data_IF_735970982574
#
_entry.id   IF_735970982574
#
_cell.length_a   1.000
_cell.length_b   1.000
_cell.length_c   1.000
_cell.angle_alpha   90.00
_cell.angle_beta   90.00
_cell.angle_gamma   90.00
#
_symmetry.space_group_name_H-M   'P 1'
#
loop_
_entity.id
_entity.type
_entity.pdbx_description
1 polymer ?
#
# COMPACT_ATOMS: atom_id res chain seq x y z
N UNK A 1 -22.35 -0.48 26.70
CA UNK A 1 -21.31 -1.19 26.42
C UNK A 1 -20.31 -0.99 25.13
N UNK A 2 -20.21 0.29 24.90
CA UNK A 2 -19.18 1.32 24.47
C UNK A 2 -17.77 1.44 24.39
N UNK A 3 -17.07 1.10 25.88
CA UNK A 3 -15.75 1.91 26.39
C UNK A 3 -14.85 0.82 25.83
N UNK A 4 -15.28 -0.38 25.51
CA UNK A 4 -13.80 -1.58 25.46
C UNK A 4 -13.53 -1.48 24.39
N UNK A 5 -13.96 -0.87 23.26
CA UNK A 5 -13.24 -1.33 21.88
C UNK A 5 -12.32 -0.15 21.65
N UNK A 6 -12.60 1.12 22.41
CA UNK A 6 -11.40 2.23 22.25
C UNK A 6 -10.19 2.03 23.17
N UNK A 7 -10.29 1.21 24.56
CA UNK A 7 -9.61 0.50 24.85
C UNK A 7 -8.16 -0.76 24.26
N UNK A 8 -8.78 -1.55 23.38
CA UNK A 8 -8.65 -2.77 22.52
C UNK A 8 -7.14 -2.00 21.71
N UNK A 9 -8.11 -0.72 20.55
CA UNK A 9 -7.45 -0.12 19.88
C UNK A 9 -6.03 0.81 20.21
N UNK A 10 -6.04 1.31 21.22
CA UNK A 10 -5.16 1.91 21.67
C UNK A 10 -4.22 1.18 22.37
N UNK A 11 -4.40 0.09 22.88
CA UNK A 11 -3.45 -0.91 23.05
C UNK A 11 -2.96 -2.03 22.48
N UNK A 12 -3.13 -1.97 21.16
CA UNK A 12 -2.51 -2.39 20.30
C UNK A 12 -1.79 -1.96 19.37
N UNK A 13 -2.09 -0.31 19.21
CA UNK A 13 -1.73 0.90 18.70
C UNK A 13 -0.16 0.65 19.90
N UNK A 14 -0.32 0.95 21.45
CA UNK A 14 0.81 1.14 22.22
C UNK A 14 1.98 -0.33 21.48
N UNK A 15 1.27 -1.40 22.09
CA UNK A 15 2.00 -2.76 21.70
C UNK A 15 3.04 -2.88 20.59
N UNK A 16 2.04 -2.33 19.43
CA UNK A 16 3.25 -1.34 17.93
C UNK A 16 4.14 -0.55 18.12
N UNK A 17 3.76 0.44 18.54
CA UNK A 17 4.70 0.55 19.17
C UNK A 17 5.85 0.46 19.84
N UNK A 18 5.47 -0.04 20.49
CA UNK A 18 6.72 -0.85 22.19
C UNK A 18 7.51 -2.16 21.12
N UNK A 19 7.24 -2.22 20.21
CA UNK A 19 7.44 -3.25 19.40
C UNK A 19 8.68 -2.49 18.68
N UNK A 20 8.05 -1.47 17.64
CA UNK A 20 8.91 -0.65 17.03
C UNK A 20 10.38 -0.08 17.58
N UNK A 21 10.04 0.68 19.48
CA UNK A 21 11.08 1.13 19.93
C UNK A 21 11.89 -0.04 20.52
N UNK A 22 11.84 -0.87 20.81
CA UNK A 22 12.20 -2.43 21.22
C UNK A 22 13.53 -2.86 20.60
N UNK A 23 13.56 -2.81 19.28
CA UNK A 23 14.27 -3.28 18.23
C UNK A 23 15.57 -2.30 17.96
N UNK A 24 16.47 -2.17 19.12
CA UNK A 24 17.88 -1.90 18.57
C UNK A 24 18.76 -3.08 18.67
N UNK A 25 19.65 -3.57 17.73
CA UNK A 25 20.68 -4.19 16.95
C UNK A 25 21.01 -5.32 16.48
N UNK A 26 21.51 -5.21 15.51
CA UNK A 26 22.49 -5.97 14.65
C UNK A 26 21.97 -7.08 13.68
N UNK A 27 22.26 -6.92 12.60
CA UNK A 27 23.42 -7.46 11.44
C UNK A 27 23.05 -9.21 10.68
N UNK A 28 22.36 -8.92 9.16
CA UNK A 28 23.34 -9.40 7.82
C UNK A 28 22.47 -9.75 6.98
N UNK A 29 22.54 -9.67 5.56
CA UNK A 29 22.03 -9.56 4.23
C UNK A 29 21.04 -10.88 4.45
N UNK A 30 20.00 -10.12 3.57
CA UNK A 30 18.71 -10.82 3.04
C UNK A 30 18.28 -9.54 2.15
N UNK A 31 18.33 -9.51 0.80
CA UNK A 31 17.27 -8.33 0.20
C UNK A 31 16.36 -9.41 -0.19
N UNK A 32 14.46 -8.71 0.54
CA UNK A 32 13.41 -8.96 0.14
C UNK A 32 13.39 -7.81 -1.08
N UNK A 33 12.52 -8.06 -1.87
CA UNK A 33 12.32 -7.29 -3.41
C UNK A 33 10.84 -6.66 -3.55
N UNK A 34 10.15 -6.65 -2.45
CA UNK A 34 8.81 -6.13 -2.55
C UNK A 34 9.25 -4.43 -2.69
N UNK A 35 8.34 -3.71 -3.18
CA UNK A 35 8.53 -1.94 -3.90
C UNK A 35 8.75 -1.34 -2.24
N UNK A 36 8.06 -1.63 -1.14
CA UNK A 36 7.85 -1.37 0.45
C UNK A 36 8.81 -1.98 1.06
N UNK A 37 9.62 -2.21 0.82
CA UNK A 37 10.79 -2.55 1.58
C UNK A 37 12.15 -1.38 1.58
N UNK A 38 12.75 -1.17 2.78
CA UNK A 38 13.87 -0.26 2.50
C UNK A 38 15.20 -0.95 1.62
N UNK A 39 15.29 -1.84 1.53
CA UNK A 39 16.52 -1.89 0.47
C UNK A 39 16.16 -1.56 -0.93
N UNK A 40 16.94 -0.10 -1.49
CA UNK A 40 17.06 0.00 -2.68
C UNK A 40 17.45 -0.82 -3.64
N UNK A 41 17.24 -0.88 -5.05
CA UNK A 41 17.72 -1.44 -6.22
C UNK A 41 19.65 -1.63 -6.12
N UNK A 42 20.33 -1.75 -6.48
CA UNK A 42 21.58 -2.28 -6.75
C UNK A 42 21.97 -0.89 -8.36
N UNK A 43 22.73 -0.60 -8.31
CA UNK A 43 23.24 0.99 -9.01
C UNK A 43 22.99 0.23 -10.61
N UNK A 44 22.20 0.23 -11.47
CA UNK A 44 22.12 -0.26 -12.66
C UNK A 44 21.03 -0.97 -12.53
N UNK A 45 20.68 -1.27 -11.56
CA UNK A 45 19.48 -2.69 -11.33
C UNK A 45 18.12 -1.39 -12.14
N UNK A 46 17.30 -2.75 -12.60
CA UNK A 46 16.20 -2.07 -13.06
C UNK A 46 15.05 -2.98 -12.74
N UNK A 47 13.53 -3.05 -12.47
CA UNK A 47 12.62 -3.80 -11.91
C UNK A 47 11.22 -3.62 -12.80
N UNK A 48 10.74 -4.22 -13.35
CA UNK A 48 9.39 -4.16 -13.54
C UNK A 48 8.82 -5.41 -12.58
N UNK A 49 7.74 -4.52 -12.14
CA UNK A 49 6.54 -5.68 -11.67
C UNK A 49 4.81 -5.05 -11.88
N UNK A 50 4.25 -5.87 -11.81
CA UNK A 50 3.05 -6.55 -11.92
C UNK A 50 2.52 -5.85 -10.56
N UNK A 51 1.69 -5.78 -9.60
CA UNK A 51 0.94 -6.01 -8.66
C UNK A 51 -1.07 -5.80 -8.69
N UNK A 52 -1.48 -6.67 -8.28
CA UNK A 52 -2.77 -6.67 -8.21
C UNK A 52 -3.44 -7.08 -7.05
N UNK A 53 -4.09 -6.03 -6.17
CA UNK A 53 -4.72 -5.53 -5.19
C UNK A 53 -6.50 -5.49 -5.13
N UNK A 54 -7.14 -6.39 -4.80
CA UNK A 54 -8.23 -6.86 -4.40
C UNK A 54 -8.58 -6.50 -3.12
N UNK A 55 -9.40 -5.22 -2.82
CA UNK A 55 -10.46 -4.90 -1.95
C UNK A 55 -11.81 -4.93 -1.70
N UNK A 56 -12.29 -5.73 -0.89
CA UNK A 56 -13.62 -5.70 -0.65
C UNK A 56 -13.86 -4.83 1.34
N UNK A 57 -14.88 -3.61 1.03
CA UNK A 57 -15.41 -3.14 2.09
C UNK A 57 -16.65 -3.74 2.34
N UNK A 58 -17.06 -3.41 3.88
CA UNK A 58 -18.00 -3.12 4.39
C UNK A 58 -19.24 -2.37 3.82
N UNK A 59 -20.32 -2.74 3.95
CA UNK A 59 -21.36 -2.07 3.29
C UNK A 59 -22.07 -0.95 4.56
N UNK A 60 -22.15 0.78 4.14
CA UNK A 60 -23.18 1.60 4.80
C UNK A 60 -24.27 0.75 5.45
N UNK A 61 -24.39 1.46 6.60
CA UNK A 61 -26.26 1.39 7.43
C UNK A 61 -27.08 1.07 6.37
N UNK A 62 -28.04 0.93 6.22
CA UNK A 62 -29.00 0.72 5.42
C UNK A 62 -30.00 2.29 5.00
N UNK A 63 -29.83 3.16 6.02
CA UNK A 63 -30.18 4.72 6.01
C UNK A 63 -29.10 5.40 4.99
N UNK A 64 -28.08 5.39 5.12
CA UNK A 64 -26.97 5.44 4.55
C UNK A 64 -26.12 4.78 2.70
N UNK A 65 -27.38 4.13 2.19
CA UNK A 65 -26.91 3.21 1.28
C UNK A 65 -27.57 4.08 -0.13
N UNK A 66 -27.72 5.17 -0.32
CA UNK A 66 -28.09 5.77 -1.64
C UNK A 66 -26.29 6.19 -1.70
N UNK A 67 -26.48 6.09 -3.34
CA UNK A 67 -25.06 6.81 -3.66
C UNK A 67 -24.55 8.27 -3.24
N UNK A 68 -23.87 8.16 -2.40
CA UNK A 68 -23.83 9.60 -1.46
C UNK A 68 -22.26 9.87 -2.38
N UNK A 69 -21.95 11.37 -2.15
CA UNK A 69 -20.65 11.58 -2.29
C UNK A 69 -19.60 10.99 -2.47
N UNK A 70 -19.74 10.49 -1.09
CA UNK A 70 -18.38 9.93 -0.02
C UNK A 70 -18.75 8.42 -0.70
N UNK A 71 -19.33 8.02 -1.11
CA UNK A 71 -19.80 6.70 -1.31
C UNK A 71 -18.21 5.89 -1.54
N UNK A 72 -17.50 4.69 -0.71
CA UNK A 72 -16.67 4.24 -1.41
C UNK A 72 -16.92 2.62 -2.37
N UNK A 73 -16.43 2.50 -3.11
CA UNK A 73 -16.79 1.24 -3.79
C UNK A 73 -16.40 -0.03 -2.73
N UNK A 74 -17.35 -1.15 -2.79
CA UNK A 74 -17.83 -2.08 -2.25
C UNK A 74 -16.58 -3.31 -2.62
N UNK A 75 -16.47 -3.25 -3.54
CA UNK A 75 -15.33 -3.68 -4.45
C UNK A 75 -14.52 -3.11 -5.27
N UNK A 76 -12.82 -3.20 -4.99
CA UNK A 76 -12.23 -2.40 -5.64
C UNK A 76 -11.19 -3.32 -6.14
N UNK A 77 -10.77 -3.18 -7.57
CA UNK A 77 -9.23 -4.17 -8.23
C UNK A 77 -8.52 -2.64 -8.29
N UNK A 78 -7.69 -3.18 -8.13
CA UNK A 78 -5.96 -2.30 -8.18
C UNK A 78 -5.08 -2.99 -9.02
N UNK A 79 -4.48 -2.99 -10.03
CA UNK A 79 -3.55 -3.68 -10.65
C UNK A 79 -2.41 -2.57 -11.24
N UNK A 80 -1.19 -3.00 -10.44
CA UNK A 80 -0.14 -1.60 -10.67
C UNK A 80 0.90 -2.03 -11.36
N UNK A 81 0.73 -1.66 -12.59
CA UNK A 81 2.60 -1.28 -13.01
C UNK A 81 3.52 -0.84 -12.89
N UNK A 82 4.56 -1.42 -12.41
CA UNK A 82 5.90 -0.32 -11.57
C UNK A 82 6.93 -0.42 -12.48
N UNK A 83 7.54 0.21 -12.83
CA UNK A 83 8.90 0.32 -13.14
C UNK A 83 9.92 1.19 -12.12
N UNK A 84 10.80 0.32 -11.44
CA UNK A 84 11.72 1.05 -10.47
C UNK A 84 13.09 0.85 -11.30
N UNK A 85 13.75 1.78 -11.27
CA UNK A 85 15.25 2.25 -11.76
C UNK A 85 16.47 2.42 -10.79
N UNK A 86 17.08 1.73 -9.98
CA UNK A 86 18.31 1.67 -9.24
C UNK A 86 19.34 2.65 -10.00
N UNK A 87 18.94 4.29 -9.53
CA UNK A 87 20.16 5.34 -10.04
C UNK A 87 21.57 5.19 -9.50
N UNK A 88 21.61 5.11 -8.42
CA UNK A 88 22.61 4.85 -7.77
C UNK A 88 22.37 3.66 -5.83
N UNK A 89 23.55 3.41 -5.72
CA UNK A 89 23.87 2.47 -4.97
C UNK A 89 22.25 2.59 -3.41
N UNK A 90 22.24 3.82 -3.45
CA UNK A 90 20.80 4.22 -2.03
C UNK A 90 19.97 4.96 -2.72
N UNK A 91 19.75 5.28 -4.47
CA UNK A 91 18.99 6.09 -4.77
C UNK A 91 18.04 5.30 -5.95
N UNK A 92 16.51 5.25 -5.81
CA UNK A 92 15.91 4.34 -6.71
C UNK A 92 14.63 5.48 -7.22
N UNK A 93 14.61 5.66 -8.89
CA UNK A 93 13.46 5.93 -9.06
C UNK A 93 12.63 5.44 -9.59
N UNK A 94 10.87 5.40 -9.27
CA UNK A 94 9.55 4.47 -9.44
C UNK A 94 8.88 5.06 -10.19
N UNK A 95 8.81 4.50 -11.16
CA UNK A 95 7.06 5.08 -11.75
C UNK A 95 6.22 4.04 -11.96
N UNK A 96 4.91 4.23 -11.54
CA UNK A 96 3.68 3.16 -11.38
C UNK A 96 2.48 3.82 -12.25
N UNK A 97 1.86 3.31 -12.66
CA UNK A 97 0.31 3.59 -13.28
C UNK A 97 -0.46 2.62 -13.16
N UNK A 98 -1.77 2.82 -12.50
CA UNK A 98 -2.34 1.71 -12.26
C UNK A 98 -3.56 1.67 -12.90
N UNK A 99 -4.40 0.24 -13.06
CA UNK A 99 -5.11 0.42 -13.81
C UNK A 99 -6.29 -0.28 -12.68
N UNK A 100 -7.66 0.85 -12.16
CA UNK A 100 -8.91 0.67 -11.42
C UNK A 100 -10.02 0.44 -11.86
N UNK A 101 -10.09 -0.83 -11.45
CA UNK A 101 -11.71 -1.66 -11.50
C UNK A 101 -12.82 -1.03 -10.16
N UNK A 102 -13.38 0.12 -10.15
CA UNK A 102 -14.58 0.36 -9.24
C UNK A 102 -15.97 -0.40 -9.19
N UNK A 103 -16.15 -1.31 -8.05
CA UNK A 103 -17.89 -1.90 -8.06
C UNK A 103 -18.53 -1.25 -6.49
N UNK A 104 -19.66 -0.36 -6.76
CA UNK A 104 -20.64 -0.26 -5.63
C UNK A 104 -21.75 -0.62 -5.65
N UNK A 105 -22.59 -1.59 -5.00
CA UNK A 105 -23.67 -2.25 -4.89
C UNK A 105 -24.29 -1.07 -4.11
N UNK A 106 -25.57 -0.44 -4.88
CA UNK A 106 -26.65 0.24 -4.40
C UNK A 106 -27.86 -1.41 -3.87
N UNK A 107 -28.44 -0.38 -3.00
CA UNK A 107 -29.53 -1.68 -1.69
C UNK A 107 -30.53 -1.09 -2.82
N UNK A 108 -31.18 0.10 -3.31
CA UNK A 108 -32.23 0.14 -4.14
C UNK A 108 -31.88 0.74 -5.66
N UNK A 109 -30.69 -0.03 -6.61
CA UNK A 109 -30.52 0.21 -7.74
C UNK A 109 -29.51 -0.42 -8.29
N UNK A 110 -29.39 -0.69 -9.50
CA UNK A 110 -28.46 -1.74 -10.10
C UNK A 110 -26.78 -0.92 -9.11
N UNK A 111 -25.84 -2.20 -9.72
CA UNK A 111 -24.40 -2.09 -9.38
C UNK A 111 -24.07 -0.84 -10.11
N UNK A 112 -23.24 -0.01 -9.63
CA UNK A 112 -22.66 1.10 -10.62
C UNK A 112 -21.01 1.01 -10.22
N UNK A 113 -20.27 1.43 -11.23
CA UNK A 113 -19.03 1.16 -11.16
C UNK A 113 -18.29 1.34 -12.44
N UNK A 114 -16.84 1.47 -12.63
CA UNK A 114 -16.16 1.19 -13.80
C UNK A 114 -14.58 1.20 -13.60
N UNK A 115 -14.38 0.67 -15.05
CA UNK A 115 -12.80 0.10 -14.97
C UNK A 115 -11.93 1.51 -16.06
N UNK A 116 -10.73 1.88 -15.98
CA UNK A 116 -10.17 2.43 -16.11
C UNK A 116 -8.70 2.84 -15.61
N UNK A 117 -7.69 3.74 -16.32
CA UNK A 117 -6.69 4.07 -15.64
C UNK A 117 -6.37 4.88 -15.03
N UNK A 118 -6.19 4.90 -13.77
CA UNK A 118 -5.80 5.36 -12.85
C UNK A 118 -4.69 6.69 -12.69
N UNK A 119 -4.07 7.40 -11.57
CA UNK A 119 -3.51 8.29 -11.37
C UNK A 119 -2.26 7.91 -11.63
N UNK A 120 -1.30 8.32 -12.25
CA UNK A 120 0.29 7.85 -11.71
C UNK A 120 1.03 9.06 -11.03
N UNK A 121 1.99 7.89 -10.19
CA UNK A 121 3.08 8.27 -9.31
C UNK A 121 4.32 7.92 -10.15
N UNK A 122 4.84 9.22 -9.56
CA UNK A 122 6.52 8.84 -9.54
C UNK A 122 7.36 9.16 -8.40
N UNK A 123 8.30 8.12 -8.02
CA UNK A 123 8.14 7.95 -6.39
C UNK A 123 10.29 8.08 -6.44
N UNK A 124 10.50 9.04 -5.49
CA UNK A 124 11.91 9.08 -5.35
C UNK A 124 11.92 8.16 -4.19
N UNK A 125 12.88 7.30 -4.08
CA UNK A 125 13.57 6.36 -2.54
C UNK A 125 14.96 6.46 -2.22
N UNK A 126 15.00 6.85 -1.24
CA UNK A 126 16.48 7.36 -0.73
C UNK A 126 16.93 6.53 0.46
N UNK A 127 17.47 5.30 0.76
CA UNK A 127 18.30 4.55 1.99
C UNK A 127 19.40 5.40 2.95
N UNK A 128 18.87 5.92 3.42
CA UNK A 128 19.56 6.84 4.04
C UNK A 128 20.62 6.63 5.34
N UNK A 129 20.13 4.99 5.99
CA UNK A 129 20.80 4.29 6.97
C UNK A 129 20.50 2.64 6.68
N UNK A 130 22.18 2.12 6.74
CA UNK A 130 22.33 0.97 6.76
C UNK A 130 23.37 0.90 7.75
N UNK A 131 23.13 -0.33 8.41
CA UNK A 131 24.27 -1.01 9.03
C UNK A 131 24.31 -2.70 9.20
N UNK A 132 25.34 -3.22 8.85
CA UNK A 132 25.69 -4.74 8.46
C UNK A 132 26.51 -5.16 10.01
N UNK A 133 26.54 -6.24 9.87
CA UNK A 133 26.81 -6.65 11.42
C UNK A 133 26.72 -8.20 11.16
N UNK A 134 27.43 -9.60 12.17
CA UNK A 134 27.56 -10.60 11.63
C UNK A 134 25.76 -11.31 12.21
N UNK A 135 24.98 -10.61 12.64
CA UNK A 135 23.57 -10.87 13.10
C UNK A 135 22.62 -10.45 12.29
N UNK A 136 22.81 -9.68 11.31
CA UNK A 136 21.79 -9.10 10.56
C UNK A 136 22.00 -8.02 9.85
N UNK A 137 20.97 -6.99 9.02
CA UNK A 137 20.96 -6.01 8.53
C UNK A 137 20.22 -5.48 9.03
N UNK A 138 20.45 -3.95 9.15
CA UNK A 138 18.85 -3.28 9.22
C UNK A 138 19.56 -1.76 8.42
N UNK A 139 18.14 -1.78 7.97
CA UNK A 139 18.13 -0.52 6.66
C UNK A 139 16.60 0.50 6.99
N UNK A 140 17.18 1.36 6.64
CA UNK A 140 15.49 2.76 6.79
C UNK A 140 15.80 3.51 5.12
N UNK A 141 14.81 3.49 4.73
CA UNK A 141 14.96 4.54 3.33
C UNK A 141 13.46 5.48 3.66
N UNK A 142 13.41 6.41 2.96
CA UNK A 142 12.33 7.25 2.75
C UNK A 142 12.14 7.20 1.13
N UNK A 143 11.04 7.73 0.98
CA UNK A 143 10.49 7.56 -0.63
C UNK A 143 9.29 8.73 -0.10
N UNK A 144 9.70 9.39 -1.84
CA UNK A 144 8.24 10.38 -2.04
C UNK A 144 8.26 11.06 -3.44
N UNK A 145 7.10 11.51 -3.18
CA UNK A 145 6.83 11.91 -4.88
C UNK A 145 5.67 12.31 -5.01
N UNK A 146 5.37 12.90 -6.54
CA UNK A 146 3.66 13.31 -7.05
C UNK A 146 2.82 12.20 -7.61
N UNK A 147 1.70 12.59 -7.16
CA UNK A 147 0.56 11.32 -8.23
C UNK A 147 -0.20 12.54 -8.93
N UNK A 148 -0.07 12.30 -9.90
CA UNK A 148 -0.75 13.21 -11.20
C UNK A 148 -2.01 13.17 -11.76
N UNK A 149 -2.82 13.82 -11.87
CA UNK A 149 -4.00 13.37 -12.23
C UNK A 149 -4.61 13.08 -13.41
N UNK A 150 -3.87 12.27 -14.10
CA UNK A 150 -3.50 11.54 -15.56
C UNK A 150 -4.82 10.35 -15.49
N UNK A 151 -5.68 9.77 -14.49
CA UNK A 151 -6.92 9.19 -13.94
C UNK A 151 -8.02 9.47 -14.68
N UNK A 152 -8.81 8.53 -14.87
CA UNK A 152 -10.25 9.13 -15.68
C UNK A 152 -11.37 9.26 -14.74
N UNK A 153 -11.69 10.46 -15.10
CA UNK A 153 -12.87 11.00 -14.04
C UNK A 153 -14.05 11.44 -14.79
N UNK A 154 -14.36 10.75 -15.77
CA UNK A 154 -15.57 11.17 -16.64
C UNK A 154 -16.27 10.38 -16.95
N UNK A 155 -16.63 8.97 -16.08
CA UNK A 155 -17.20 7.52 -16.19
C UNK A 155 -18.76 8.31 -15.51
N UNK A 156 -19.63 7.93 -16.22
CA UNK A 156 -21.04 8.12 -15.65
C UNK A 156 -21.63 6.80 -15.05
N UNK A 157 -22.80 6.95 -14.48
CA UNK A 157 -23.45 6.48 -13.99
C UNK A 157 -24.58 6.00 -15.45
N UNK A 158 -24.36 4.93 -16.01
CA UNK A 158 -25.42 4.47 -17.40
C UNK A 158 -26.73 3.41 -16.78
N UNK A 159 -26.42 3.05 -15.73
CA UNK A 159 -27.27 2.06 -15.11
C UNK A 159 -28.79 2.74 -14.71
N UNK A 160 -28.92 4.06 -14.61
CA UNK A 160 -29.94 4.61 -13.98
C UNK A 160 -30.18 5.75 -15.20
N UNK A 161 -30.07 5.43 -15.98
CA UNK A 161 -30.32 6.25 -17.03
C UNK A 161 -30.33 7.81 -17.28
N UNK A 162 -29.72 8.51 -16.64
CA UNK A 162 -29.38 9.63 -16.61
C UNK A 162 -28.17 10.59 -16.91
N UNK A 163 -27.06 9.44 -16.88
CA UNK A 163 -26.16 9.87 -17.28
C UNK A 163 -25.13 11.09 -16.49
N UNK A 164 -25.29 11.08 -15.46
CA UNK A 164 -25.00 11.52 -14.40
C UNK A 164 -23.14 10.97 -14.09
N UNK A 165 -22.21 11.63 -13.65
CA UNK A 165 -20.99 11.40 -13.39
C UNK A 165 -20.76 10.35 -12.05
N UNK A 166 -19.88 9.26 -12.09
CA UNK A 166 -20.18 8.92 -10.64
C UNK A 166 -19.44 9.84 -9.83
N UNK A 167 -19.38 9.64 -8.63
CA UNK A 167 -18.65 10.11 -7.31
C UNK A 167 -17.20 10.33 -7.48
N UNK A 168 -16.51 10.59 -7.22
CA UNK A 168 -14.92 11.14 -7.37
C UNK A 168 -14.44 9.86 -6.75
N UNK A 169 -14.93 9.47 -5.34
CA UNK A 169 -14.47 7.85 -4.82
C UNK A 169 -14.55 6.75 -5.44
N UNK A 170 -15.34 7.12 -6.86
CA UNK A 170 -15.85 5.57 -7.76
C UNK A 170 -15.31 5.80 -9.46
N UNK A 171 -14.50 6.63 -9.44
CA UNK A 171 -13.37 7.53 -10.60
C UNK A 171 -12.53 6.58 -9.90
N UNK A 172 -11.87 5.71 -11.16
CA UNK A 172 -10.51 5.66 -11.21
C UNK A 172 -9.01 6.48 -11.00
N UNK A 173 -9.51 7.45 -11.53
CA UNK A 173 -8.56 8.74 -11.04
C UNK A 173 -9.31 9.66 -10.18
N UNK A 174 -8.42 10.50 -9.57
CA UNK A 174 -9.08 11.53 -8.57
C UNK A 174 -9.39 12.75 -8.89
N UNK A 175 -8.42 12.92 -10.17
CA UNK A 175 -8.36 14.17 -10.62
C UNK A 175 -7.75 15.42 -9.89
N UNK A 176 -6.86 15.05 -8.97
CA UNK A 176 -5.88 15.95 -8.08
C UNK A 176 -4.47 15.41 -8.20
N UNK A 177 -3.45 16.41 -8.40
CA UNK A 177 -2.01 16.14 -7.93
C UNK A 177 -1.88 16.18 -6.19
N UNK A 178 -1.75 15.09 -5.92
CA UNK A 178 -1.10 14.32 -4.17
C UNK A 178 0.28 14.13 -4.60
N UNK A 179 0.32 13.83 -2.92
CA UNK A 179 2.02 13.66 -2.59
C UNK A 179 1.68 12.23 -1.83
N UNK A 180 2.64 11.24 -2.46
CA UNK A 180 3.15 10.41 -1.26
C UNK A 180 4.50 10.65 -0.80
N UNK A 181 3.94 10.25 0.36
CA UNK A 181 5.05 10.24 1.13
C UNK A 181 5.36 8.20 2.20
N UNK A 182 6.95 8.27 2.37
CA UNK A 182 7.01 6.81 3.04
C UNK A 182 8.52 6.86 4.01
N UNK A 183 8.23 6.10 4.61
CA UNK A 183 9.36 5.56 5.44
C UNK A 183 9.15 4.07 5.84
N UNK A 184 10.59 3.32 5.22
CA UNK A 184 10.77 2.32 5.14
C UNK A 184 11.60 1.22 6.23
N UNK A 185 11.32 0.28 6.63
CA UNK A 185 12.22 -0.13 8.06
C UNK A 185 12.77 -1.35 7.41
N UNK A 186 14.07 -1.88 7.45
CA UNK A 186 13.88 -3.52 7.20
C UNK A 186 14.95 -3.86 8.23
N UNK A 187 14.78 -5.18 9.04
CA UNK A 187 15.47 -5.18 9.96
C UNK A 187 15.58 -7.21 9.61
N UNK A 188 16.89 -7.91 9.17
CA UNK A 188 17.32 -8.70 9.02
C UNK A 188 17.97 -9.70 10.43
N UNK A 189 17.60 -10.97 10.55
CA UNK A 189 18.11 -11.57 11.95
C UNK A 189 17.68 -11.38 13.14
N UNK A 190 16.20 -10.65 13.50
CA UNK A 190 15.82 -10.78 14.58
C UNK A 190 16.21 -11.91 15.60
N UNK A 191 16.24 -11.45 16.76
CA UNK A 191 16.52 -12.34 17.87
C UNK A 191 17.71 -12.91 17.46
N UNK A 192 18.80 -12.41 16.66
CA UNK A 192 19.60 -13.72 16.51
C UNK A 192 19.33 -14.44 15.62
N UNK A 193 18.30 -14.92 14.79
CA UNK A 193 16.96 -15.80 14.20
C UNK A 193 17.62 -15.10 12.71
N UNK A 194 19.00 -15.82 11.78
CA UNK A 194 19.57 -15.24 10.71
C UNK A 194 18.10 -15.57 9.68
N UNK A 195 17.24 -16.14 9.78
CA UNK A 195 16.23 -16.75 9.00
C UNK A 195 14.77 -15.54 9.30
N UNK A 196 14.64 -14.92 9.99
CA UNK A 196 13.80 -13.77 10.77
C UNK A 196 13.84 -12.68 10.28
N UNK A 197 13.06 -11.86 9.63
CA UNK A 197 12.90 -10.32 8.84
C UNK A 197 11.74 -9.81 9.34
N UNK A 198 12.11 -8.69 9.63
CA UNK A 198 10.76 -7.23 10.11
C UNK A 198 10.87 -6.62 9.18
N UNK A 199 9.93 -6.16 8.43
CA UNK A 199 9.84 -5.12 7.81
C UNK A 199 9.13 -4.22 8.27
N UNK A 200 8.98 -2.46 8.35
CA UNK A 200 8.11 -2.03 8.65
C UNK A 200 7.54 -0.85 7.45
N UNK A 201 6.60 -0.87 6.76
CA UNK A 201 6.14 0.42 5.64
C UNK A 201 5.47 1.00 6.72
N UNK A 202 5.56 2.44 6.29
CA UNK A 202 4.75 3.47 6.83
C UNK A 202 4.24 4.31 5.21
N UNK A 203 3.18 4.77 5.04
CA UNK A 203 3.23 5.57 4.07
C UNK A 203 2.02 6.36 4.13
N UNK A 204 1.98 7.95 3.82
CA UNK A 204 0.90 8.72 3.57
C UNK A 204 0.62 9.34 2.37
N UNK A 205 -0.21 9.14 1.42
CA UNK A 205 -0.57 10.05 0.24
C UNK A 205 -1.57 10.85 0.95
N UNK A 206 -1.12 12.26 0.66
CA UNK A 206 -2.00 13.80 1.35
C UNK A 206 -2.14 13.93 -0.17
N UNK A 207 -3.65 14.30 -0.35
CA UNK A 207 -4.68 14.41 -0.75
C UNK A 207 -4.95 15.96 -1.23
N UNK A 208 -4.74 16.51 -2.38
CA UNK A 208 -5.52 18.26 -2.22
C UNK A 208 -7.10 17.99 -3.09
N UNK A 209 -7.40 19.03 -3.84
CA UNK A 209 -8.54 18.90 -4.39
C UNK A 209 -8.57 18.53 -5.50
N UNK A 210 -9.57 17.44 -5.87
CA UNK A 210 -9.66 16.90 -7.46
C UNK A 210 -11.10 17.15 -8.24
N UNK A 211 -11.45 16.69 -9.12
CA UNK A 211 -12.74 16.21 -9.27
C UNK A 211 -13.54 16.68 -9.06
N UNK A 212 -15.01 17.36 -8.98
CA UNK A 212 -16.27 17.49 -8.63
C UNK A 212 -16.48 18.37 -7.24
N UNK A 213 -15.19 18.96 -7.49
CA UNK A 213 -15.06 20.10 -6.29
C UNK A 213 -14.54 19.11 -4.76
N UNK A 214 -14.30 17.87 -5.30
CA UNK A 214 -13.94 16.62 -4.10
C UNK A 214 -12.49 16.93 -3.57
N UNK A 215 -12.11 16.89 -2.31
CA UNK A 215 -11.36 16.47 -1.88
C UNK A 215 -11.07 15.18 -0.75
N UNK A 216 -10.86 14.18 -1.80
CA UNK A 216 -10.54 12.74 -0.66
C UNK A 216 -9.71 12.66 0.79
N UNK A 217 -10.71 11.76 1.73
CA UNK A 217 -9.66 11.92 3.07
C UNK A 217 -7.95 11.34 2.45
N UNK A 218 -7.18 12.56 3.16
CA UNK A 218 -5.78 11.90 2.94
C UNK A 218 -5.74 10.23 3.71
N UNK A 219 -4.71 9.32 3.21
CA UNK A 219 -4.56 8.07 3.88
C UNK A 219 -3.34 8.05 4.65
N UNK A 220 -3.11 7.08 5.82
CA UNK A 220 -2.32 7.20 6.09
C UNK A 220 -2.28 5.32 6.55
N UNK A 221 -0.94 4.61 5.89
CA UNK A 221 -1.55 3.35 6.16
C UNK A 221 0.68 2.67 6.95
N UNK A 222 0.39 1.87 7.75
CA UNK A 222 1.63 1.33 8.71
C UNK A 222 1.05 -0.30 8.62
N UNK A 223 2.49 -0.76 7.41
CA UNK A 223 2.35 -2.20 7.84
C UNK A 223 3.74 -3.00 7.99
N UNK A 224 3.12 -3.77 9.28
CA UNK A 224 4.54 -4.31 9.72
C UNK A 224 4.31 -6.30 9.17
N UNK A 225 5.23 -6.60 8.62
CA UNK A 225 5.66 -7.82 7.92
C UNK A 225 6.67 -8.38 8.83
N UNK A 226 6.54 -9.84 9.84
CA UNK A 226 7.33 -10.46 10.39
C UNK A 226 7.48 -12.04 9.50
N UNK A 227 8.41 -11.61 8.86
CA UNK A 227 8.68 -12.81 8.09
C UNK A 227 10.01 -14.23 8.18
N UNK A 228 9.03 -15.33 8.17
CA UNK A 228 10.30 -16.78 8.37
C UNK A 228 10.77 -16.76 6.54
N UNK A 229 12.33 -17.56 6.41
CA UNK A 229 12.96 -17.76 5.77
C UNK A 229 13.00 -19.35 5.66
N UNK A 230 12.34 -20.53 5.34
CA UNK A 230 11.92 -21.83 6.18
C UNK A 230 13.69 -23.13 5.83
N UNK A 231 13.87 -22.11 4.70
CA UNK A 231 15.72 -22.95 4.20
C UNK A 231 16.43 -21.10 3.21
N UNK A 232 17.67 -21.61 3.78
CA UNK A 232 18.81 -20.58 3.34
C UNK A 232 19.11 -21.70 1.90
N UNK A 233 18.83 -21.05 0.98
CA UNK A 233 19.16 -21.11 -0.44
C UNK A 233 20.62 -20.29 -0.63
N UNK A 234 21.48 -21.10 -1.16
CA UNK A 234 22.77 -20.32 -1.85
C UNK A 234 22.35 -19.69 -2.93
N UNK A 235 21.15 -19.78 -3.56
CA UNK A 235 20.70 -19.29 -5.06
C UNK A 235 19.94 -18.70 -4.45
N UNK A 236 19.97 -17.18 -4.59
CA UNK A 236 18.99 -16.16 -4.31
C UNK A 236 17.90 -16.34 -5.02
N UNK A 237 17.85 -16.59 -6.74
CA UNK A 237 16.73 -17.22 -7.04
C UNK A 237 15.47 -18.42 -6.58
N UNK A 238 16.06 -18.91 -5.17
CA UNK A 238 14.83 -19.67 -4.19
C UNK A 238 15.01 -19.53 -2.87
N UNK A 239 14.67 -17.98 -2.97
CA UNK A 239 14.37 -17.52 -1.48
C UNK A 239 12.86 -17.61 -1.37
N UNK A 240 12.43 -18.26 -0.41
CA UNK A 240 11.00 -18.22 0.44
C UNK A 240 10.92 -17.75 1.58
N UNK A 241 9.81 -16.37 1.55
CA UNK A 241 9.88 -15.97 3.25
C UNK A 241 8.18 -16.19 3.16
N UNK A 242 7.72 -16.25 4.23
CA UNK A 242 6.30 -16.56 4.58
C UNK A 242 6.39 -15.76 6.01
N UNK A 243 5.15 -15.04 6.14
CA UNK A 243 4.87 -14.79 7.42
C UNK A 243 3.56 -14.13 8.18
N UNK A 244 3.13 -13.31 9.02
CA UNK A 244 2.41 -12.68 9.89
C UNK A 244 2.24 -11.51 9.32
N UNK A 245 1.50 -10.77 8.51
CA UNK A 245 0.95 -8.79 8.06
C UNK A 245 -0.19 -8.27 9.30
N UNK A 246 0.53 -7.45 10.03
CA UNK A 246 -0.41 -6.68 10.44
C UNK A 246 -0.10 -5.17 9.92
N UNK A 247 -1.43 -4.91 9.39
CA UNK A 247 -1.60 -3.53 8.63
C UNK A 247 -2.86 -2.45 9.24
N UNK A 248 -2.43 -1.10 9.73
CA UNK A 248 -3.25 -0.24 10.21
C UNK A 248 -3.08 0.78 8.87
N UNK A 249 -4.79 0.96 8.45
CA UNK A 249 -5.32 2.01 7.82
C UNK A 249 -6.25 3.43 8.83
N UNK A 250 -5.65 4.31 8.00
CA UNK A 250 -6.26 5.48 8.68
C UNK A 250 -6.44 6.56 7.72
N UNK A 251 -7.98 7.02 7.45
CA UNK A 251 -8.37 7.95 6.57
C UNK A 251 -9.00 8.85 6.97
N UNK A 252 -8.46 10.25 6.91
CA UNK A 252 -9.16 11.19 6.99
C UNK A 252 -10.76 11.23 6.88
N UNK A 253 -11.49 12.09 6.98
CA UNK A 253 -12.97 12.59 6.33
C UNK A 253 -12.71 13.43 4.78
N UNK A 254 -13.55 13.13 3.77
CA UNK A 254 -13.25 13.81 2.47
C UNK A 254 -14.21 15.38 2.85
N UNK A 255 -14.00 15.84 2.00
CA UNK A 255 -14.43 17.38 1.71
C UNK A 255 -14.99 17.83 0.56
N UNK A 256 -16.21 18.06 0.28
CA UNK A 256 -17.24 18.28 -0.81
C UNK A 256 -17.58 19.89 -0.60
N UNK A 257 -16.98 20.56 -1.96
CA UNK A 257 -17.38 22.03 -2.21
C UNK A 257 -16.78 22.77 -0.57
N UNK A 258 -15.30 22.21 0.01
CA UNK A 258 -15.00 22.92 0.95
C UNK A 258 -15.43 22.43 2.40
N UNK A 259 -16.35 21.99 2.83
CA UNK A 259 -17.17 21.20 3.65
C UNK A 259 -16.85 19.46 3.71
N UNK A 260 -16.50 19.65 5.33
CA UNK A 260 -15.97 18.27 5.58
C UNK A 260 -17.38 17.41 6.10
N UNK A 261 -16.77 16.04 5.52
CA UNK A 261 -18.29 15.17 5.77
C UNK A 261 -18.08 14.31 6.72
N UNK A 262 -18.44 14.71 7.56
CA UNK A 262 -18.22 14.14 8.84
C UNK A 262 -18.43 12.48 9.13
N UNK A 263 -17.84 11.65 9.65
CA UNK A 263 -17.71 10.38 9.56
C UNK A 263 -17.55 9.60 8.28
N UNK A 264 -16.95 9.98 7.41
CA UNK A 264 -16.36 9.28 5.93
C UNK A 264 -15.44 8.45 5.93
N UNK A 265 -14.74 8.92 7.30
CA UNK A 265 -13.42 8.42 7.53
C UNK A 265 -12.95 7.89 8.72
N UNK A 266 -11.96 7.15 8.99
CA UNK A 266 -11.98 6.49 9.96
C UNK A 266 -10.63 4.99 10.20
N UNK A 267 -10.39 4.59 11.12
CA UNK A 267 -9.54 3.75 11.41
C UNK A 267 -9.69 1.83 10.89
N UNK A 268 -9.26 1.14 10.73
CA UNK A 268 -9.09 0.08 9.96
C UNK A 268 -7.29 -0.84 10.80
N UNK A 269 -7.89 -1.91 11.27
CA UNK A 269 -6.71 -2.72 11.64
C UNK A 269 -6.79 -4.15 10.64
N UNK A 270 -6.22 -4.49 9.61
CA UNK A 270 -6.30 -6.02 9.29
C UNK A 270 -4.82 -6.60 9.90
N UNK A 271 -4.96 -8.12 9.77
CA UNK A 271 -4.37 -9.39 10.36
C UNK A 271 -4.25 -10.08 9.24
N UNK A 272 -2.83 -10.67 8.63
CA UNK A 272 -3.11 -11.76 7.62
C UNK A 272 -1.87 -12.80 7.58
N UNK A 273 -1.48 -13.13 6.53
CA UNK A 273 -0.34 -13.42 5.58
C UNK A 273 0.05 -13.19 4.53
N UNK A 274 2.01 -13.09 4.30
CA UNK A 274 1.80 -12.75 3.21
C UNK A 274 3.21 -13.74 2.83
N UNK A 275 3.17 -14.00 1.61
CA UNK A 275 4.29 -15.27 1.24
C UNK A 275 4.75 -14.61 0.16
N UNK A 276 6.72 -14.92 0.15
CA UNK A 276 6.86 -14.29 -1.23
C UNK A 276 8.08 -15.24 -1.76
N UNK A 277 8.13 -15.61 -3.03
CA UNK A 277 9.09 -16.74 -3.43
C UNK A 277 10.09 -15.91 -4.96
N UNK A 278 11.02 -16.47 -4.51
CA UNK A 278 11.94 -16.31 -5.70
C UNK A 278 11.67 -17.37 -6.85
N UNK A 279 11.19 -17.44 -7.99
CA UNK A 279 11.01 -18.80 -8.74
C UNK A 279 12.17 -19.07 -9.74
N UNK A 280 12.95 -18.31 -10.25
CA UNK A 280 14.08 -17.78 -11.20
C UNK A 280 14.83 -16.96 -10.86
N UNK A 281 15.92 -16.86 -11.26
CA UNK A 281 16.92 -15.75 -10.69
C UNK A 281 16.21 -14.58 -11.40
N UNK A 282 16.07 -13.32 -10.56
CA UNK A 282 15.37 -12.05 -11.14
C UNK A 282 13.74 -12.28 -11.48
N UNK A 283 13.36 -13.56 -11.01
CA UNK A 283 11.54 -13.37 -11.19
C UNK A 283 11.46 -13.55 -9.55
N UNK A 284 10.65 -13.01 -9.09
CA UNK A 284 9.34 -12.77 -7.73
C UNK A 284 8.10 -13.06 -7.83
N UNK A 285 7.52 -14.14 -7.14
CA UNK A 285 6.09 -14.22 -7.01
C UNK A 285 5.34 -13.57 -5.34
N UNK A 286 4.84 -13.17 -5.05
CA UNK A 286 4.11 -12.84 -4.04
C UNK A 286 2.68 -13.13 -4.07
N UNK A 287 2.07 -13.12 -2.66
CA UNK A 287 1.13 -13.29 -2.33
C UNK A 287 0.48 -12.62 -0.76
N UNK A 288 -0.33 -12.12 -0.75
CA UNK A 288 -0.69 -11.93 0.42
C UNK A 288 -2.44 -11.80 0.49
N UNK A 289 -2.89 -12.09 1.87
CA UNK A 289 -4.17 -12.03 2.45
C UNK A 289 -3.91 -11.53 3.99
N UNK A 290 -4.93 -10.31 3.65
CA UNK A 290 -4.98 -9.57 4.85
C UNK A 290 -7.18 -9.63 5.34
N UNK A 291 -7.13 -9.71 6.57
CA UNK A 291 -8.64 -9.57 7.26
C UNK A 291 -8.47 -8.33 8.52
N UNK A 292 -10.03 -7.41 8.26
CA UNK A 292 -10.58 -6.81 9.12
C UNK A 292 -10.67 -7.53 10.50
N UNK A 293 -9.99 -7.08 11.31
CA UNK A 293 -9.53 -7.27 12.87
C UNK A 293 -10.40 -6.29 13.97
N UNK A 294 -9.85 -5.13 13.44
CA UNK A 294 -10.73 -4.01 13.96
C UNK A 294 -11.06 -2.47 13.32
N UNK A 295 -12.15 -2.11 13.43
CA UNK A 295 -12.49 -0.76 12.76
C UNK A 295 -13.27 0.08 13.38
N UNK A 296 -12.84 1.57 12.92
CA UNK A 296 -13.91 2.35 13.58
C UNK A 296 -15.34 2.59 13.45
N UNK A 297 -16.04 3.12 13.62
CA UNK A 297 -17.36 3.04 13.24
C UNK A 297 -18.12 4.18 13.14
N UNK A 298 -17.92 4.76 11.54
CA UNK A 298 -18.63 6.16 11.07
C UNK A 298 -19.80 6.32 10.38
N UNK A 299 -20.69 6.94 10.57
CA UNK A 299 -21.74 6.56 9.78
C UNK A 299 -21.70 6.75 8.44
N UNK A 300 -20.70 6.95 7.62
CA UNK A 300 -20.62 6.99 6.30
C UNK A 300 -19.50 6.34 6.17
N UNK A 301 -18.54 5.69 6.67
CA UNK A 301 -17.25 5.06 7.13
C UNK A 301 -17.54 3.68 6.36
N UNK A 302 -16.90 2.98 5.12
CA UNK A 302 -17.09 1.65 4.67
C UNK A 302 -15.50 0.99 4.84
N UNK A 303 -15.45 0.41 6.21
CA UNK A 303 -14.00 -0.09 6.78
C UNK A 303 -13.40 -1.16 5.64
N UNK A 304 -12.51 -1.34 4.94
CA UNK A 304 -11.93 -2.48 4.28
C UNK A 304 -11.97 -3.44 5.08
N UNK A 305 -12.71 -4.69 4.14
CA UNK A 305 -12.75 -5.80 5.38
C UNK A 305 -11.91 -6.96 4.66
N UNK A 306 -11.38 -7.01 3.38
CA UNK A 306 -10.53 -7.84 3.21
C UNK A 306 -9.37 -7.26 1.81
N UNK A 307 -8.47 -7.31 2.05
CA UNK A 307 -7.43 -7.30 0.96
C UNK A 307 -6.92 -8.51 0.46
N UNK A 308 -6.77 -9.12 -0.60
CA UNK A 308 -6.02 -10.05 -1.10
C UNK A 308 -5.59 -9.43 -2.56
N UNK A 309 -3.90 -9.67 -2.27
CA UNK A 309 -2.88 -9.30 -3.31
C UNK A 309 -1.63 -10.24 -3.65
N UNK A 310 -2.21 -9.84 -4.99
CA UNK A 310 -0.70 -10.93 -5.32
C UNK A 310 0.20 -10.23 -6.65
N UNK A 311 1.18 -10.53 -6.46
CA UNK A 311 2.13 -9.94 -7.71
C UNK A 311 3.32 -10.80 -8.41
N UNK A 312 4.08 -10.00 -9.59
CA UNK A 312 5.09 -10.58 -9.88
C UNK A 312 6.21 -9.71 -10.14
N UNK A 313 7.52 -9.63 -10.00
CA UNK A 313 8.57 -8.80 -10.46
C UNK A 313 9.85 -9.59 -11.25
N UNK A 314 9.73 -8.51 -12.03
CA UNK A 314 11.41 -9.35 -12.74
C UNK A 314 12.31 -8.19 -12.73
N UNK A 315 13.29 -8.51 -12.20
CA UNK A 315 14.45 -7.61 -11.77
C UNK A 315 15.78 -7.73 -13.20
N UNK A 316 16.18 -6.85 -13.42
CA UNK A 316 17.62 -6.61 -14.55
C UNK A 316 18.70 -6.38 -14.55
N UNK A 317 19.37 -5.85 -15.40
CA UNK A 317 20.34 -5.22 -15.06
C UNK A 317 20.29 -4.37 -16.21
N UNK A 318 20.39 -2.54 -15.94
CA UNK A 318 20.08 -1.94 -16.99
C UNK A 318 22.39 -1.79 -17.64
N UNK A 319 22.45 -1.14 -18.80
CA UNK A 319 23.75 -0.78 -19.13
C UNK A 319 23.48 0.91 -18.49
N UNK A 320 24.39 0.99 -17.58
CA UNK A 320 24.63 2.83 -17.11
C UNK A 320 25.85 3.17 -17.94
N UNK A 321 25.50 4.56 -18.38
CA UNK A 321 26.36 5.48 -19.55
C UNK A 321 27.67 6.27 -18.47
N UNK A 322 27.10 6.63 -17.12
CA UNK A 322 27.81 6.76 -16.27
C UNK A 322 28.77 5.62 -15.85
N UNK A 323 29.92 6.00 -15.70
CA UNK A 323 30.26 4.96 -14.74
C UNK A 323 30.50 5.41 -13.37
N UNK A 324 30.38 4.49 -12.29
CA UNK A 324 30.50 4.77 -11.26
C UNK A 324 31.53 5.14 -10.64
N UNK A 325 32.18 6.24 -10.24
CA UNK A 325 33.51 6.28 -9.67
C UNK A 325 33.83 5.14 -8.40
N UNK A 326 34.77 4.28 -7.87
CA UNK A 326 34.49 3.26 -7.09
C UNK A 326 34.69 4.28 -5.73
#
# INVERSE_FOLDING_TARGET
MRFRTATCLAWAMRVCLALVLFSCAHIVRGQGPAPETAPPLFAGGALISYNSIFTTRGLLPESARNISPTARPTFSHEGDFNFTWGIRRNFDLTVLVPIITNHFESTNGPAVGGTGLGDAMVLIKYRFYRRDSERGTTQASAAFGPKFPTGRTDLTNVANGNGNLLPPSLQPGSGSTDFFLAANWTYTGLFNLKRLVADEDFHSLLRTQGSQATRLGSDIESRFWLSYRPYESKNVAREWFIGPVLTWLHSQDDRIAGATQSGSGGDVLLAGVTTYAGVRPGIHVWLGMDWDVAHSTGALFMPVRRHISFGITQQFRMHLWWKEER
#
